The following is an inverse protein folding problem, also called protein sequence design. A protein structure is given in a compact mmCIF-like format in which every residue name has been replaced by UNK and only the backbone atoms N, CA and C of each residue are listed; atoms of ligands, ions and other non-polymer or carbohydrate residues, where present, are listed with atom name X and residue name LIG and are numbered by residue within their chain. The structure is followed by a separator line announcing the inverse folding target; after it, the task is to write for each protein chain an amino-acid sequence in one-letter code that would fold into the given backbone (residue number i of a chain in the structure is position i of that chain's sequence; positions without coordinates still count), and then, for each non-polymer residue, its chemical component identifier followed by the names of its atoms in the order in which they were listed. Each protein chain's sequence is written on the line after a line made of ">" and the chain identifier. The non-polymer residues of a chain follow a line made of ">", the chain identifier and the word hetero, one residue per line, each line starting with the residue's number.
data_IF_886880834507
#
_entry.id   IF_886880834507
#
_cell.length_a   1.000
_cell.length_b   1.000
_cell.length_c   1.000
_cell.angle_alpha   90.00
_cell.angle_beta   90.00
_cell.angle_gamma   90.00
#
_symmetry.space_group_name_H-M   'P 1'
#
loop_
_entity.id
_entity.type
_entity.pdbx_description
1 polymer ?
#
# COMPACT_ATOMS: atom_id res chain seq x y z
N UNK A 1 32.51 -47.10 -56.89
CA UNK A 1 31.56 -47.12 -58.54
C UNK A 1 32.52 -46.23 -59.41
N UNK A 2 33.10 -46.80 -60.04
CA UNK A 2 33.95 -45.99 -60.97
C UNK A 2 33.23 -45.74 -62.11
N UNK A 3 33.10 -44.32 -62.30
CA UNK A 3 33.00 -43.99 -63.54
C UNK A 3 33.38 -44.06 -64.98
N UNK A 4 32.88 -44.24 -66.10
CA UNK A 4 33.04 -44.85 -67.14
C UNK A 4 33.48 -43.19 -68.00
N UNK A 5 34.70 -43.22 -68.37
CA UNK A 5 35.48 -42.26 -68.98
C UNK A 5 34.61 -42.43 -70.30
N UNK A 6 33.89 -41.69 -70.62
CA UNK A 6 33.05 -41.43 -72.15
C UNK A 6 34.52 -41.01 -73.28
N UNK A 7 34.67 -42.24 -73.77
CA UNK A 7 36.11 -41.64 -74.68
C UNK A 7 35.01 -40.55 -76.14
N UNK A 8 35.28 -39.16 -75.97
CA UNK A 8 34.58 -38.51 -77.29
C UNK A 8 35.32 -39.06 -78.73
N UNK A 9 34.61 -39.59 -79.58
CA UNK A 9 34.77 -40.07 -81.06
C UNK A 9 35.14 -38.75 -81.87
N UNK A 10 36.90 -39.43 -81.96
CA UNK A 10 37.61 -38.06 -82.41
C UNK A 10 36.86 -37.14 -84.10
N UNK A 11 36.38 -37.87 -84.91
CA UNK A 11 35.57 -37.77 -85.83
C UNK A 11 34.30 -36.26 -85.34
N UNK A 12 33.14 -36.78 -84.28
CA UNK A 12 32.60 -35.92 -83.70
C UNK A 12 33.68 -34.35 -82.73
N UNK A 13 34.15 -34.86 -82.31
CA UNK A 13 35.30 -33.85 -81.49
C UNK A 13 35.83 -32.64 -83.22
N UNK A 14 36.07 -33.36 -84.31
CA UNK A 14 36.55 -32.63 -85.43
C UNK A 14 35.26 -32.14 -85.97
N UNK A 15 33.83 -32.39 -86.22
CA UNK A 15 33.05 -31.69 -86.36
C UNK A 15 32.37 -30.26 -85.82
N UNK A 16 32.27 -30.71 -84.29
CA UNK A 16 32.71 -29.61 -83.38
C UNK A 16 33.22 -28.41 -83.59
N UNK A 17 34.58 -29.02 -83.81
CA UNK A 17 35.68 -28.10 -83.62
C UNK A 17 35.31 -27.23 -85.60
N UNK A 18 35.04 -27.91 -86.16
CA UNK A 18 34.82 -27.29 -87.56
C UNK A 18 33.57 -26.21 -87.65
N UNK A 19 32.80 -27.01 -87.10
CA UNK A 19 31.36 -25.69 -86.75
C UNK A 19 31.70 -24.86 -85.53
N UNK A 20 32.21 -24.57 -84.64
CA UNK A 20 32.74 -23.71 -83.79
C UNK A 20 33.82 -22.41 -84.78
N UNK A 21 34.50 -23.44 -85.82
CA UNK A 21 35.38 -22.24 -86.55
C UNK A 21 34.43 -21.38 -87.21
N UNK A 22 33.38 -22.11 -87.91
CA UNK A 22 32.40 -21.56 -88.76
C UNK A 22 31.91 -20.56 -88.08
N UNK A 23 31.93 -20.78 -86.77
CA UNK A 23 30.72 -19.60 -86.02
C UNK A 23 31.53 -18.03 -85.76
N UNK A 24 32.77 -18.57 -85.46
CA UNK A 24 33.97 -17.58 -85.29
C UNK A 24 34.65 -17.17 -86.76
N UNK A 25 33.99 -17.11 -87.55
CA UNK A 25 34.81 -16.69 -88.71
C UNK A 25 34.92 -15.33 -88.54
N UNK A 26 34.23 -13.89 -87.80
CA UNK A 26 34.89 -12.91 -88.08
C UNK A 26 35.99 -12.18 -87.07
N UNK A 27 36.75 -11.73 -86.81
CA UNK A 27 37.53 -11.08 -86.15
C UNK A 27 37.01 -9.95 -85.01
N UNK A 28 35.51 -9.71 -85.60
CA UNK A 28 34.36 -9.01 -84.69
C UNK A 28 34.38 -9.94 -83.16
N UNK A 29 33.86 -11.61 -83.68
CA UNK A 29 33.06 -12.39 -82.76
C UNK A 29 34.52 -12.65 -81.57
N UNK A 30 35.80 -12.95 -82.22
CA UNK A 30 36.80 -13.24 -81.53
C UNK A 30 36.72 -12.45 -80.41
N UNK A 31 37.14 -11.03 -81.17
CA UNK A 31 37.13 -9.42 -79.74
C UNK A 31 35.79 -9.21 -78.90
N UNK A 32 34.71 -9.68 -79.08
CA UNK A 32 33.61 -9.69 -78.78
C UNK A 32 33.51 -10.48 -77.60
N UNK A 33 34.21 -11.85 -77.93
CA UNK A 33 34.41 -12.94 -76.95
C UNK A 33 35.37 -12.73 -76.11
N UNK A 34 36.47 -12.21 -76.07
CA UNK A 34 37.51 -11.42 -75.38
C UNK A 34 37.07 -10.23 -74.66
N UNK A 35 36.12 -9.75 -75.31
CA UNK A 35 35.85 -8.63 -74.34
C UNK A 35 34.75 -9.00 -73.01
N UNK A 36 33.98 -9.96 -73.68
CA UNK A 36 32.85 -10.93 -72.31
C UNK A 36 34.02 -11.33 -71.61
N UNK A 37 34.96 -12.32 -71.78
CA UNK A 37 35.90 -12.88 -70.90
C UNK A 37 36.57 -12.04 -70.09
N UNK A 38 36.77 -11.29 -70.11
CA UNK A 38 38.07 -9.94 -69.71
C UNK A 38 36.49 -9.68 -68.59
N UNK A 39 35.36 -8.99 -69.01
CA UNK A 39 34.08 -8.73 -68.03
C UNK A 39 33.51 -9.35 -67.51
N UNK A 40 33.88 -10.71 -67.41
CA UNK A 40 33.50 -11.92 -66.71
C UNK A 40 34.53 -11.98 -65.79
N UNK A 41 35.80 -12.07 -66.03
CA UNK A 41 36.93 -11.57 -64.83
C UNK A 41 36.75 -10.66 -63.79
N UNK A 42 36.45 -9.33 -64.17
CA UNK A 42 35.75 -8.08 -63.54
C UNK A 42 34.96 -8.65 -63.15
N UNK A 43 34.00 -8.86 -63.20
CA UNK A 43 32.65 -9.46 -62.64
C UNK A 43 33.05 -10.38 -61.22
N UNK A 44 33.63 -11.27 -61.97
CA UNK A 44 34.31 -12.19 -60.69
C UNK A 44 35.32 -11.59 -59.66
N UNK A 45 35.97 -10.43 -60.11
CA UNK A 45 37.20 -10.49 -59.00
C UNK A 45 36.13 -9.18 -58.20
N UNK A 46 35.32 -8.38 -58.77
CA UNK A 46 34.53 -7.84 -57.97
C UNK A 46 33.22 -8.36 -56.95
N UNK A 47 32.71 -9.37 -57.81
CA UNK A 47 31.68 -10.10 -56.92
C UNK A 47 32.37 -11.15 -55.49
N UNK A 48 34.06 -11.50 -55.79
CA UNK A 48 35.14 -11.88 -55.08
C UNK A 48 35.28 -11.02 -53.67
N UNK A 49 35.31 -9.89 -53.97
CA UNK A 49 35.84 -8.56 -53.30
C UNK A 49 34.45 -8.01 -52.25
N UNK A 50 33.26 -8.37 -52.85
CA UNK A 50 32.05 -8.16 -52.01
C UNK A 50 31.36 -8.71 -51.06
N UNK A 51 31.78 -10.57 -51.64
CA UNK A 51 31.82 -11.56 -51.13
C UNK A 51 32.76 -11.60 -49.74
N UNK A 52 34.24 -11.29 -49.79
CA UNK A 52 35.06 -11.22 -48.31
C UNK A 52 34.55 -9.83 -47.75
N UNK A 53 33.95 -8.92 -48.54
CA UNK A 53 33.71 -7.31 -47.54
C UNK A 53 32.42 -8.06 -46.71
N UNK A 54 31.54 -8.91 -47.54
CA UNK A 54 30.37 -8.84 -46.56
C UNK A 54 30.61 -10.23 -44.93
N UNK A 55 31.38 -10.99 -45.35
CA UNK A 55 32.10 -12.14 -44.70
C UNK A 55 33.00 -11.45 -43.73
N UNK A 56 33.25 -10.38 -43.78
CA UNK A 56 34.50 -10.06 -42.51
C UNK A 56 33.47 -9.20 -41.76
N UNK A 57 32.12 -8.22 -42.74
CA UNK A 57 31.60 -7.25 -41.54
C UNK A 57 30.70 -8.36 -40.67
N UNK A 58 30.31 -9.23 -41.59
CA UNK A 58 29.61 -10.81 -40.26
C UNK A 58 30.00 -10.98 -39.70
N UNK A 59 31.24 -11.39 -39.41
CA UNK A 59 32.42 -11.93 -38.36
C UNK A 59 32.52 -10.70 -37.39
N UNK A 60 32.46 -9.40 -37.71
CA UNK A 60 32.19 -8.66 -37.16
C UNK A 60 31.04 -8.17 -36.06
N UNK A 61 29.96 -8.86 -36.88
CA UNK A 61 28.58 -8.41 -36.33
C UNK A 61 28.68 -9.36 -35.21
N UNK A 62 29.26 -11.08 -35.34
CA UNK A 62 29.14 -12.14 -34.65
C UNK A 62 29.45 -12.08 -33.50
N UNK A 63 31.07 -11.36 -33.14
CA UNK A 63 31.74 -11.02 -32.29
C UNK A 63 31.13 -10.02 -31.46
N UNK A 64 30.48 -9.08 -32.02
CA UNK A 64 29.77 -7.83 -31.68
C UNK A 64 28.77 -8.62 -31.09
N UNK A 65 27.68 -9.44 -31.23
CA UNK A 65 26.76 -10.40 -30.66
C UNK A 65 27.22 -11.27 -29.43
N UNK A 66 28.37 -11.69 -29.76
CA UNK A 66 28.74 -12.68 -28.19
C UNK A 66 29.21 -11.73 -27.36
N UNK A 67 30.15 -10.67 -27.34
CA UNK A 67 30.35 -9.93 -26.13
C UNK A 67 29.21 -8.82 -25.59
N UNK A 68 27.98 -8.87 -26.70
CA UNK A 68 26.87 -8.31 -25.99
C UNK A 68 26.11 -9.45 -25.12
N UNK A 69 26.35 -11.01 -25.57
CA UNK A 69 25.67 -11.94 -24.59
C UNK A 69 26.45 -12.08 -23.32
N UNK A 70 27.66 -11.93 -23.23
CA UNK A 70 28.40 -12.02 -22.10
C UNK A 70 28.38 -10.79 -21.03
N UNK A 71 28.45 -9.42 -21.34
CA UNK A 71 27.32 -8.06 -20.84
C UNK A 71 26.58 -8.68 -20.41
N UNK A 72 25.52 -9.49 -20.65
CA UNK A 72 23.97 -9.29 -20.29
C UNK A 72 24.01 -10.07 -19.00
N UNK A 73 25.05 -11.85 -19.23
CA UNK A 73 25.27 -12.43 -18.44
C UNK A 73 25.59 -11.96 -16.78
N UNK A 74 26.98 -11.19 -17.16
CA UNK A 74 27.58 -10.57 -16.03
C UNK A 74 26.88 -9.60 -15.33
N UNK A 75 26.12 -8.92 -16.03
CA UNK A 75 24.74 -7.66 -15.41
C UNK A 75 24.24 -8.77 -14.44
N UNK A 76 23.93 -10.30 -15.42
CA UNK A 76 22.84 -10.57 -14.66
C UNK A 76 23.33 -11.34 -13.28
N UNK A 77 24.76 -11.87 -13.35
CA UNK A 77 25.92 -12.13 -11.95
C UNK A 77 25.81 -10.80 -11.03
N UNK A 78 25.57 -9.66 -11.36
CA UNK A 78 26.15 -8.45 -10.79
C UNK A 78 24.60 -8.25 -9.90
N UNK A 79 23.48 -8.19 -10.75
CA UNK A 79 22.14 -7.93 -10.18
C UNK A 79 21.94 -8.57 -8.41
N UNK A 80 21.79 -8.34 -7.30
CA UNK A 80 21.11 -8.88 -6.22
C UNK A 80 20.24 -10.01 -6.29
N UNK A 81 20.92 -11.08 -5.71
CA UNK A 81 19.95 -12.06 -6.38
C UNK A 81 18.82 -12.35 -5.25
N UNK A 82 17.73 -12.10 -6.09
CA UNK A 82 16.67 -12.47 -5.19
C UNK A 82 16.44 -12.94 -3.56
N UNK A 83 17.01 -14.05 -3.57
CA UNK A 83 17.52 -14.48 -2.09
C UNK A 83 18.42 -13.18 -1.44
N UNK A 84 18.97 -11.95 -1.62
CA UNK A 84 19.55 -11.34 -0.66
C UNK A 84 18.94 -10.29 -0.74
N UNK A 85 17.77 -10.03 -1.62
CA UNK A 85 16.47 -9.21 -1.54
C UNK A 85 15.59 -9.99 -0.44
N UNK A 86 15.48 -11.02 -0.25
CA UNK A 86 14.39 -11.87 0.71
C UNK A 86 15.02 -12.15 1.96
N UNK A 87 16.37 -12.04 2.40
CA UNK A 87 17.18 -11.96 3.36
C UNK A 87 16.89 -10.49 3.83
N UNK A 88 16.67 -9.38 3.27
CA UNK A 88 16.96 -7.91 4.18
C UNK A 88 15.45 -7.86 3.88
N UNK A 89 14.62 -8.16 3.02
CA UNK A 89 13.52 -7.70 3.42
C UNK A 89 12.54 -8.55 4.83
N UNK A 90 13.30 -9.87 4.76
CA UNK A 90 12.77 -10.27 6.49
C UNK A 90 13.89 -9.91 7.47
N UNK A 91 15.13 -9.32 7.10
CA UNK A 91 15.18 -9.08 8.59
C UNK A 91 14.78 -7.27 9.00
N UNK A 92 14.00 -6.80 8.27
CA UNK A 92 13.46 -5.21 8.21
C UNK A 92 12.08 -5.72 8.69
N UNK A 93 11.23 -7.21 8.68
CA UNK A 93 10.35 -7.24 9.34
C UNK A 93 10.45 -7.63 10.32
N UNK A 94 11.54 -8.41 10.43
CA UNK A 94 11.95 -8.37 12.17
C UNK A 94 12.07 -7.40 13.07
N UNK A 95 12.84 -6.75 12.81
CA UNK A 95 13.43 -5.38 13.30
C UNK A 95 12.30 -5.00 13.78
N UNK A 96 11.03 -4.64 12.60
CA UNK A 96 9.95 -4.04 13.05
C UNK A 96 9.19 -4.14 13.82
N UNK A 97 9.20 -5.72 13.96
CA UNK A 97 8.27 -6.12 14.79
C UNK A 97 8.69 -6.54 16.20
N UNK A 98 9.93 -6.69 16.65
CA UNK A 98 10.82 -6.00 17.59
C UNK A 98 10.41 -5.03 18.38
N UNK A 99 10.00 -3.51 17.13
CA UNK A 99 10.01 -2.39 17.71
C UNK A 99 8.99 -2.26 18.15
N UNK A 100 7.94 -2.92 17.70
CA UNK A 100 6.27 -2.78 18.25
C UNK A 100 6.28 -3.47 19.52
N UNK A 101 6.67 -4.36 19.51
CA UNK A 101 7.29 -5.38 21.34
C UNK A 101 7.23 -4.54 21.75
N UNK A 102 8.35 -3.80 21.74
CA UNK A 102 9.51 -3.44 23.04
C UNK A 102 8.13 -1.86 23.43
N UNK A 103 7.87 -1.47 21.90
CA UNK A 103 6.64 -0.21 22.39
C UNK A 103 5.53 -0.33 23.15
N UNK A 104 4.94 -1.79 22.66
CA UNK A 104 4.27 -2.51 23.68
C UNK A 104 4.04 -2.44 25.03
N UNK A 105 5.19 -3.10 24.94
CA UNK A 105 6.02 -3.39 26.35
C UNK A 105 6.34 -2.11 27.76
N UNK A 106 6.74 -1.05 27.03
CA UNK A 106 6.87 0.00 27.65
C UNK A 106 5.62 0.89 28.25
N UNK A 107 4.58 0.50 26.35
CA UNK A 107 3.45 1.51 27.54
C UNK A 107 2.64 0.62 28.77
N UNK A 108 2.76 -1.12 28.13
CA UNK A 108 1.94 -1.68 29.44
C UNK A 108 2.29 -1.58 30.92
N UNK A 109 4.08 -1.30 31.18
CA UNK A 109 4.54 -1.17 32.22
C UNK A 109 3.99 0.40 32.84
N UNK A 110 3.60 1.07 31.67
CA UNK A 110 3.52 2.91 32.31
C UNK A 110 1.93 2.59 33.14
N UNK A 111 1.30 1.80 32.11
CA UNK A 111 -0.36 1.35 32.97
C UNK A 111 0.10 0.72 33.99
N UNK A 112 0.61 -0.03 33.93
CA UNK A 112 1.05 -0.78 35.47
C UNK A 112 1.50 -0.55 36.45
N UNK A 113 2.03 0.46 36.15
CA UNK A 113 2.49 1.54 37.19
C UNK A 113 1.66 2.36 37.57
N UNK A 114 0.42 3.01 36.83
CA UNK A 114 -0.56 3.41 36.86
C UNK A 114 -1.45 3.16 38.10
N UNK A 115 -1.69 1.93 37.57
CA UNK A 115 -2.66 1.13 38.36
C UNK A 115 -2.17 0.95 39.79
N UNK A 116 -0.97 0.43 39.84
CA UNK A 116 -0.58 0.29 40.94
C UNK A 116 -0.43 1.12 41.91
N UNK A 117 -0.59 3.20 41.62
CA UNK A 117 -0.57 3.98 42.32
C UNK A 117 -2.30 4.55 42.14
N UNK A 118 -3.46 4.16 41.58
CA UNK A 118 -5.06 3.93 41.65
C UNK A 118 -5.24 3.24 42.71
N UNK A 119 -4.61 1.77 42.84
CA UNK A 119 -4.79 1.00 43.85
C UNK A 119 -4.36 1.05 45.11
N UNK A 120 -3.33 2.17 45.41
CA UNK A 120 -3.14 2.28 46.65
C UNK A 120 -3.50 3.88 46.95
N UNK A 121 -4.18 5.34 46.30
CA UNK A 121 -4.58 5.83 46.76
C UNK A 121 -6.35 5.57 46.90
N UNK A 122 -6.80 4.51 46.24
CA UNK A 122 -7.72 3.66 46.66
C UNK A 122 -8.01 2.89 48.13
N UNK A 123 -6.67 2.85 48.61
CA UNK A 123 -6.60 1.64 49.96
C UNK A 123 -6.25 3.11 50.96
N UNK A 124 -6.06 4.67 50.83
CA UNK A 124 -5.51 5.56 51.53
C UNK A 124 -6.99 6.46 51.93
N UNK A 125 -8.17 6.47 50.91
CA UNK A 125 -9.29 6.84 50.77
C UNK A 125 -9.94 6.46 51.39
N UNK A 126 -10.31 4.94 51.60
CA UNK A 126 -11.23 4.22 52.68
C UNK A 126 -10.45 4.09 54.07
N UNK A 127 -9.25 4.18 53.85
CA UNK A 127 -8.51 4.53 55.70
C UNK A 127 -9.15 6.04 56.10
N UNK A 128 -8.94 6.68 55.10
CA UNK A 128 -9.28 8.34 55.52
C UNK A 128 -11.40 8.14 55.61
N UNK A 129 -12.05 7.35 55.06
CA UNK A 129 -13.35 7.37 55.08
C UNK A 129 -13.61 6.68 56.19
N UNK A 130 -12.84 5.41 56.65
CA UNK A 130 -13.16 5.01 58.00
C UNK A 130 -12.98 5.19 59.09
N UNK A 131 -11.70 6.45 59.60
CA UNK A 131 -11.10 7.41 60.21
C UNK A 131 -12.35 9.05 60.83
N UNK A 132 -13.18 9.27 59.55
CA UNK A 132 -14.21 10.50 59.33
C UNK A 132 -15.59 9.82 60.10
N UNK A 133 -15.32 8.32 59.47
CA UNK A 133 -16.98 7.95 60.40
C UNK A 133 -16.77 7.77 61.72
N UNK A 134 -15.73 7.34 62.45
CA UNK A 134 -15.12 7.17 63.49
C UNK A 134 -15.31 8.47 64.36
N UNK A 135 -14.82 9.47 63.65
CA UNK A 135 -14.61 11.29 64.34
C UNK A 135 -16.36 11.46 64.82
N UNK A 136 -16.81 11.46 63.57
CA UNK A 136 -18.67 11.34 63.27
C UNK A 136 -19.22 11.21 64.52
N UNK A 137 -18.66 9.62 65.10
CA UNK A 137 -19.72 9.03 66.11
C UNK A 137 -18.82 9.67 67.43
N UNK A 138 -18.09 9.76 67.65
CA UNK A 138 -17.17 10.47 68.45
C UNK A 138 -17.36 11.94 69.34
N UNK A 139 -18.39 12.31 68.48
CA UNK A 139 -18.89 13.88 69.03
C UNK A 139 -19.67 13.82 70.58
N UNK A 140 -19.10 14.30 71.44
CA UNK A 140 -20.01 14.38 72.38
C UNK A 140 -21.26 15.28 72.75
N UNK A 141 -22.16 14.54 73.04
CA UNK A 141 -23.08 15.35 73.26
C UNK A 141 -23.43 16.05 73.52
N UNK A 142 -22.86 16.84 74.54
CA UNK A 142 -22.54 18.32 75.20
C UNK A 142 -22.39 19.16 74.11
N UNK A 143 -21.51 19.16 73.28
CA UNK A 143 -21.25 20.27 72.01
C UNK A 143 -22.51 20.44 71.34
N UNK A 144 -23.29 19.84 71.00
CA UNK A 144 -25.20 19.92 70.18
C UNK A 144 -25.86 20.66 71.27
N UNK A 145 -25.91 20.25 71.81
CA UNK A 145 -26.42 21.70 73.20
C UNK A 145 -26.13 23.06 73.10
N UNK A 146 -24.68 22.78 73.30
CA UNK A 146 -24.72 24.08 73.25
C UNK A 146 -24.65 25.17 71.32
N UNK A 147 -24.20 23.73 70.77
CA UNK A 147 -24.52 24.75 69.14
C UNK A 147 -25.71 25.14 69.08
N UNK A 148 -26.71 24.51 69.19
CA UNK A 148 -28.43 24.71 69.43
C UNK A 148 -28.64 26.01 70.21
N UNK A 149 -28.12 26.34 71.22
CA UNK A 149 -28.37 27.60 72.43
C UNK A 149 -27.91 28.44 71.58
N UNK A 150 -26.22 28.72 71.14
CA UNK A 150 -26.16 29.77 69.91
C UNK A 150 -27.16 30.26 68.70
N UNK A 151 -27.51 29.26 68.08
CA UNK A 151 -28.10 29.13 66.68
C UNK A 151 -29.43 29.80 67.25
N UNK A 152 -30.14 29.18 68.62
CA UNK A 152 -31.49 29.39 68.43
C UNK A 152 -30.90 31.35 69.15
N UNK A 153 -30.57 31.78 69.72
CA UNK A 153 -30.39 33.60 70.01
C UNK A 153 -29.83 34.22 69.06
N UNK A 154 -29.32 33.35 68.06
CA UNK A 154 -28.93 34.38 66.67
C UNK A 154 -30.65 34.37 65.79
N UNK A 155 -31.29 33.41 65.97
CA UNK A 155 -32.19 33.17 65.11
C UNK A 155 -33.38 34.31 65.57
N UNK A 156 -33.47 34.78 66.67
CA UNK A 156 -34.39 35.48 67.42
C UNK A 156 -33.86 37.04 66.91
N UNK A 157 -33.25 37.61 66.48
CA UNK A 157 -32.46 38.88 66.31
C UNK A 157 -32.99 38.93 64.65
N UNK A 158 -32.56 37.68 64.05
CA UNK A 158 -32.63 37.90 62.57
C UNK A 158 -34.36 37.44 62.12
N UNK A 159 -35.52 37.18 62.75
CA UNK A 159 -36.82 36.26 61.86
C UNK A 159 -37.63 38.04 61.74
N UNK A 160 -37.21 38.89 61.99
CA UNK A 160 -37.60 40.38 61.12
C UNK A 160 -37.08 40.76 60.10
N UNK A 161 -35.72 40.37 59.46
CA UNK A 161 -35.66 40.69 58.14
C UNK A 161 -35.48 39.49 57.15
N UNK A 162 -35.56 38.60 57.34
CA UNK A 162 -35.51 37.52 56.34
C UNK A 162 -37.23 36.89 55.42
N UNK A 163 -38.42 37.81 55.74
CA UNK A 163 -39.25 37.69 55.04
C UNK A 163 -39.78 37.69 53.85
N UNK A 164 -39.05 38.99 53.70
CA UNK A 164 -38.43 39.72 52.28
C UNK A 164 -37.85 39.07 51.33
N UNK A 165 -36.94 38.00 50.73
CA UNK A 165 -35.63 37.56 50.09
C UNK A 165 -36.02 36.94 49.34
N UNK A 166 -37.30 35.85 49.75
CA UNK A 166 -37.30 34.57 49.61
C UNK A 166 -38.11 33.70 48.85
N UNK A 167 -39.05 34.69 47.56
CA UNK A 167 -39.94 34.21 46.57
C UNK A 167 -39.22 34.50 44.95
N UNK A 168 -38.40 34.42 44.71
CA UNK A 168 -37.61 34.37 43.65
C UNK A 168 -36.26 33.67 43.39
N UNK A 169 -36.71 32.29 42.26
CA UNK A 169 -35.37 31.94 41.85
C UNK A 169 -35.01 30.42 42.13
N UNK A 170 -35.62 29.36 42.11
CA UNK A 170 -35.57 28.32 41.67
C UNK A 170 -35.39 27.84 40.16
N UNK A 171 -34.44 27.24 39.89
CA UNK A 171 -34.43 26.65 38.64
C UNK A 171 -33.40 27.08 37.74
N UNK A 172 -32.82 26.31 37.52
CA UNK A 172 -31.25 25.91 36.45
C UNK A 172 -30.83 24.68 36.09
N UNK A 173 -31.36 23.78 35.16
CA UNK A 173 -30.87 22.79 34.83
C UNK A 173 -30.10 21.50 34.60
N UNK A 174 -30.30 20.29 34.76
CA UNK A 174 -29.59 19.35 33.90
C UNK A 174 -30.86 18.22 33.34
N UNK A 175 -30.38 18.42 31.83
CA UNK A 175 -30.46 16.97 31.02
C UNK A 175 -29.82 16.70 29.98
N UNK A 176 -28.35 15.96 29.74
CA UNK A 176 -27.57 15.83 28.14
C UNK A 176 -26.54 14.84 28.21
N UNK A 177 -26.94 13.62 29.21
CA UNK A 177 -26.07 12.54 29.24
C UNK A 177 -26.92 11.50 28.87
N UNK A 178 -28.49 11.44 28.94
CA UNK A 178 -29.16 10.36 28.56
C UNK A 178 -29.08 10.13 26.55
N UNK A 179 -28.29 10.87 25.52
CA UNK A 179 -28.68 10.94 24.31
C UNK A 179 -27.62 10.25 23.48
N UNK A 180 -26.72 10.04 24.24
CA UNK A 180 -25.51 9.03 23.24
C UNK A 180 -25.50 7.49 23.46
N UNK A 181 -26.35 6.75 23.87
CA UNK A 181 -26.24 5.57 24.16
C UNK A 181 -27.37 4.66 23.57
N UNK A 182 -28.29 5.58 22.54
CA UNK A 182 -29.61 5.07 21.89
C UNK A 182 -29.48 4.49 20.51
N UNK A 183 -28.31 4.46 19.72
CA UNK A 183 -28.28 4.10 18.24
C UNK A 183 -27.37 2.75 18.10
N UNK A 184 -28.29 2.02 18.02
CA UNK A 184 -27.96 0.36 17.47
C UNK A 184 -27.84 -1.17 18.39
N UNK A 185 -28.78 -1.66 18.66
CA UNK A 185 -29.07 -2.85 19.44
C UNK A 185 -28.80 -3.80 18.41
N UNK A 186 -28.60 -4.25 17.84
CA UNK A 186 -28.87 -5.33 16.74
C UNK A 186 -27.33 -5.62 15.43
N UNK A 187 -26.82 -6.06 15.80
CA UNK A 187 -25.54 -6.72 15.14
C UNK A 187 -24.64 -8.06 16.11
N UNK A 188 -25.13 -9.28 16.02
CA UNK A 188 -24.30 -10.47 16.79
C UNK A 188 -22.52 -10.56 16.44
N UNK A 189 -21.52 -9.05 16.45
CA UNK A 189 -20.24 -9.00 15.66
C UNK A 189 -19.64 -9.69 17.15
N UNK A 190 -18.26 -10.20 16.72
CA UNK A 190 -17.51 -10.03 18.19
C UNK A 190 -16.81 -9.25 18.43
N UNK A 191 -16.59 -9.20 19.87
CA UNK A 191 -16.09 -7.74 20.84
C UNK A 191 -14.84 -7.24 20.18
N UNK A 192 -14.18 -7.92 19.31
CA UNK A 192 -13.29 -7.27 17.86
C UNK A 192 -13.51 -6.79 16.86
N UNK A 193 -14.72 -7.23 16.26
CA UNK A 193 -15.53 -6.04 14.81
C UNK A 193 -15.77 -5.13 15.91
N UNK A 194 -16.69 -5.09 16.99
CA UNK A 194 -16.65 -3.88 17.53
C UNK A 194 -15.69 -2.77 17.87
N UNK A 195 -14.13 -3.27 18.19
CA UNK A 195 -13.08 -2.49 18.51
C UNK A 195 -12.82 -2.27 17.31
N UNK A 196 -12.95 -2.81 16.07
CA UNK A 196 -12.04 -1.91 14.70
C UNK A 196 -12.92 -1.65 14.33
N UNK A 197 -14.51 -1.56 13.82
CA UNK A 197 -15.34 -0.90 13.28
C UNK A 197 -15.49 0.97 13.93
N UNK A 198 -15.32 0.48 15.24
CA UNK A 198 -15.21 1.94 16.41
C UNK A 198 -13.70 2.81 15.73
N UNK A 199 -12.62 2.20 15.76
CA UNK A 199 -11.35 2.99 15.16
C UNK A 199 -11.34 3.75 13.90
N UNK A 200 -11.76 2.66 12.95
CA UNK A 200 -12.32 3.05 11.43
C UNK A 200 -12.55 4.35 11.40
N UNK A 201 -13.75 4.04 12.17
CA UNK A 201 -15.27 5.15 12.08
C UNK A 201 -14.51 6.63 13.09
N UNK A 202 -13.51 6.48 14.09
CA UNK A 202 -12.85 7.43 14.30
C UNK A 202 -11.72 8.36 13.62
N UNK A 203 -11.26 7.68 12.66
CA UNK A 203 -10.22 7.90 12.26
C UNK A 203 -10.88 8.55 10.69
N UNK A 204 -12.03 7.75 9.59
CA UNK A 204 -13.00 8.11 8.55
C UNK A 204 -13.95 9.01 9.27
N UNK A 205 -14.15 8.91 10.04
CA UNK A 205 -16.20 9.53 10.46
C UNK A 205 -17.46 8.88 9.56
N UNK A 206 -16.93 8.12 9.10
CA UNK A 206 -17.66 7.11 8.56
C UNK A 206 -18.63 5.87 9.35
N UNK A 207 -19.97 5.93 9.26
CA UNK A 207 -20.58 4.93 9.77
C UNK A 207 -21.67 4.09 8.54
N UNK A 208 -20.98 2.81 8.00
CA UNK A 208 -21.19 2.29 7.17
C UNK A 208 -23.27 1.66 7.40
N UNK A 209 -23.78 1.80 6.18
CA UNK A 209 -24.90 0.99 6.63
C UNK A 209 -24.40 -0.42 5.92
N UNK A 210 -25.09 -1.47 6.85
CA UNK A 210 -24.88 -2.96 6.37
C UNK A 210 -26.10 -3.61 6.18
N UNK A 211 -27.05 -2.61 6.10
CA UNK A 211 -28.21 -3.37 5.44
C UNK A 211 -28.75 -3.84 4.26
N UNK A 212 -27.77 -3.40 3.31
CA UNK A 212 -27.59 -4.18 2.00
C UNK A 212 -26.35 -4.38 1.16
N UNK A 213 -26.04 -5.73 1.24
CA UNK A 213 -25.07 -6.26 0.79
C UNK A 213 -24.44 -5.85 -1.18
N UNK A 214 -25.55 -5.86 -1.88
CA UNK A 214 -25.23 -5.39 -3.41
C UNK A 214 -24.36 -3.55 -3.08
N UNK A 215 -24.45 -3.05 -2.49
CA UNK A 215 -24.38 -2.01 -2.47
C UNK A 215 -23.15 -1.08 -1.64
N UNK A 216 -22.53 -0.43 -1.36
CA UNK A 216 -21.65 0.03 -0.20
C UNK A 216 -22.41 1.85 -0.13
N UNK A 217 -22.90 1.72 1.03
CA UNK A 217 -23.85 2.95 1.65
C UNK A 217 -23.43 3.22 3.05
N UNK A 218 -23.50 4.69 3.53
CA UNK A 218 -23.17 4.94 4.81
C UNK A 218 -23.43 6.33 4.97
N UNK A 219 -23.20 6.64 5.93
CA UNK A 219 -23.05 8.40 6.22
C UNK A 219 -21.49 8.67 7.04
N UNK A 220 -21.34 10.28 6.26
CA UNK A 220 -20.45 10.68 6.82
C UNK A 220 -20.67 11.94 8.16
N UNK A 221 -20.22 11.96 9.14
CA UNK A 221 -20.35 12.91 10.19
C UNK A 221 -19.65 13.73 10.48
N UNK A 222 -19.26 14.90 9.99
CA UNK A 222 -18.43 16.28 10.06
C UNK A 222 -18.81 16.72 11.17
N UNK A 223 -17.76 16.98 12.77
CA UNK A 223 -17.96 17.11 13.50
C UNK A 223 -17.84 18.48 13.74
N UNK A 224 -17.23 19.34 12.56
CA UNK A 224 -17.14 20.98 12.34
C UNK A 224 -18.28 21.59 11.63
N UNK A 225 -19.07 20.67 11.16
CA UNK A 225 -20.49 21.22 10.40
C UNK A 225 -21.65 20.60 10.82
N UNK A 226 -21.65 20.01 11.86
CA UNK A 226 -22.85 19.42 12.43
C UNK A 226 -24.06 18.84 11.34
N UNK A 227 -23.04 18.67 10.06
CA UNK A 227 -23.80 17.89 9.18
C UNK A 227 -23.70 16.18 8.96
N UNK A 228 -24.68 15.51 8.53
CA UNK A 228 -24.27 14.34 8.06
C UNK A 228 -24.85 14.01 6.40
N UNK A 229 -23.55 13.76 5.59
CA UNK A 229 -23.98 13.40 4.22
C UNK A 229 -24.08 12.14 3.89
N UNK A 230 -25.22 11.72 3.31
CA UNK A 230 -25.13 10.28 2.94
C UNK A 230 -24.48 10.04 1.54
N UNK A 231 -23.56 8.48 1.31
CA UNK A 231 -23.30 8.52 0.16
C UNK A 231 -23.96 6.65 -0.37
N UNK A 232 -24.01 6.63 -1.11
CA UNK A 232 -24.24 5.06 -1.52
C UNK A 232 -23.75 5.12 -3.00
N UNK A 233 -22.79 3.76 -3.16
CA UNK A 233 -21.63 3.20 -4.58
C UNK A 233 -22.40 1.60 -4.92
N UNK A 234 -22.80 1.73 -5.80
CA UNK A 234 -23.68 0.69 -6.68
C UNK A 234 -21.88 -0.50 -7.02
N UNK A 235 -21.88 -1.56 -6.04
CA UNK A 235 -20.80 -2.51 -6.45
C UNK A 235 -20.68 -3.06 -7.69
N UNK A 236 -21.73 -3.49 -8.63
CA UNK A 236 -22.02 -3.46 -9.98
C UNK A 236 -21.49 -2.54 -11.18
N UNK A 237 -21.71 -1.38 -10.50
CA UNK A 237 -21.38 -0.57 -11.51
C UNK A 237 -19.82 0.47 -11.69
N UNK A 238 -19.36 0.23 -10.71
CA UNK A 238 -17.89 1.10 -10.20
C UNK A 238 -16.73 -0.06 -10.19
N UNK A 239 -15.64 -0.09 -10.12
CA UNK A 239 -14.76 -0.75 -9.50
C UNK A 239 -14.60 -0.60 -7.83
N UNK A 240 -13.61 -1.57 -7.08
CA UNK A 240 -13.49 -0.94 -5.87
C UNK A 240 -12.78 0.04 -5.61
N UNK A 241 -11.66 0.03 -6.80
CA UNK A 241 -10.66 1.20 -7.14
C UNK A 241 -11.59 2.83 -7.33
N UNK A 242 -12.19 2.74 -7.81
CA UNK A 242 -13.09 3.89 -8.23
C UNK A 242 -14.25 4.46 -6.90
N UNK A 243 -14.35 3.28 -6.68
CA UNK A 243 -15.46 3.85 -4.81
C UNK A 243 -14.23 3.74 -3.96
N UNK A 244 -13.65 3.90 -3.97
CA UNK A 244 -12.38 3.86 -2.74
C UNK A 244 -12.09 5.34 -2.77
N UNK A 245 -11.44 5.68 -4.15
CA UNK A 245 -11.01 6.94 -4.80
C UNK A 245 -12.17 8.06 -4.17
N UNK A 246 -13.48 7.68 -4.95
CA UNK A 246 -14.30 8.70 -4.48
C UNK A 246 -15.09 8.61 -3.00
N UNK A 247 -14.80 7.90 -2.04
CA UNK A 247 -14.95 7.94 -0.44
C UNK A 247 -13.46 8.67 0.06
N UNK A 248 -12.50 8.60 -0.17
CA UNK A 248 -11.37 9.17 0.37
C UNK A 248 -11.54 10.34 -0.21
N UNK A 249 -11.69 11.33 -1.41
CA UNK A 249 -11.67 12.11 -2.00
C UNK A 249 -13.14 13.48 -0.89
N UNK A 250 -13.83 12.63 -0.64
CA UNK A 250 -14.96 13.12 0.56
C UNK A 250 -14.43 13.01 2.05
N UNK A 251 -13.66 12.41 2.27
CA UNK A 251 -12.84 12.81 3.84
C UNK A 251 -11.78 13.82 3.76
N UNK A 252 -11.23 13.93 2.69
CA UNK A 252 -9.84 14.83 2.20
C UNK A 252 -10.86 16.08 2.13
N UNK A 253 -11.80 16.95 1.93
CA UNK A 253 -12.21 17.99 1.84
C UNK A 253 -12.88 18.48 3.05
#
# INVERSE_FOLDING_TARGET
>A
MAEPSRNMEVEKLISYTDDLVKVLVEPRDLNNLSYCHQQNLSLSSSSHSHHQDVRSSLQDCEKKVDACKQKIEEARSETVADAELDLLQRELEEELEKERFTAIGDEFNDLEQQWISVQEQKKTLQKIEKTKLRAQSTFPASSKLDWLRQVNMLCSKCLVNFQLAVIGCFNVTQPVLDKVQLLCPAVSSSQSDRMILSMYASVTNIVPDLGEQSKISGYIVDKHKDAVEKFEYDTSKMTAFDICNGVWKIISE
#
